data_IF_199317992882
#
_entry.id   IF_199317992882
#
_cell.length_a   1.000
_cell.length_b   1.000
_cell.length_c   1.000
_cell.angle_alpha   90.00
_cell.angle_beta   90.00
_cell.angle_gamma   90.00
#
_symmetry.space_group_name_H-M   'P 1'
#
loop_
_entity.id
_entity.type
_entity.pdbx_description
1 polymer ?
#
# COMPACT_ATOMS: atom_id res chain seq x y z
N UNK A 1 2.97 0.19 -20.03
CA UNK A 1 2.18 0.02 -19.44
C UNK A 1 1.30 1.06 -18.83
N UNK A 2 1.62 2.67 -19.22
CA UNK A 2 0.18 3.24 -19.14
C UNK A 2 -0.38 3.48 -20.19
N UNK A 3 -0.31 3.45 -20.98
CA UNK A 3 -1.57 3.25 -22.42
C UNK A 3 -2.69 2.98 -22.14
N UNK A 4 -1.89 1.48 -21.68
CA UNK A 4 -3.05 0.12 -21.30
C UNK A 4 -4.12 0.69 -20.49
N UNK A 5 -3.40 1.29 -19.34
CA UNK A 5 -4.03 1.60 -17.93
C UNK A 5 -4.67 2.50 -18.25
N UNK A 6 -4.62 3.30 -18.96
CA UNK A 6 -6.30 4.56 -19.37
C UNK A 6 -6.84 3.85 -20.02
N UNK A 7 -6.63 2.89 -21.05
CA UNK A 7 -8.04 1.99 -21.57
C UNK A 7 -8.46 1.42 -20.63
N UNK A 8 -7.88 0.13 -19.73
CA UNK A 8 -8.87 -0.18 -18.18
C UNK A 8 -9.27 0.79 -17.50
N UNK A 9 -8.82 1.73 -17.45
CA UNK A 9 -9.54 2.70 -16.67
C UNK A 9 -10.65 3.56 -17.26
N UNK A 10 -10.82 3.68 -18.48
CA UNK A 10 -11.95 3.86 -19.44
C UNK A 10 -13.22 2.92 -19.31
N UNK A 11 -12.53 1.54 -19.31
CA UNK A 11 -13.68 0.13 -19.90
C UNK A 11 -14.28 -0.16 -17.99
N UNK A 12 -13.25 0.05 -17.27
CA UNK A 12 -14.09 -0.04 -15.61
C UNK A 12 -15.27 1.08 -15.55
N UNK A 13 -15.15 2.17 -16.22
CA UNK A 13 -16.45 3.42 -15.85
C UNK A 13 -17.56 2.78 -16.44
N UNK A 14 -17.54 1.76 -17.40
CA UNK A 14 -18.15 1.00 -18.14
C UNK A 14 -18.41 -0.55 -17.67
N UNK A 15 -19.91 -0.32 -17.20
CA UNK A 15 -20.65 -1.46 -15.86
C UNK A 15 -20.50 -2.95 -16.62
N UNK A 16 -20.55 -2.72 -18.01
CA UNK A 16 -21.07 -4.21 -19.19
C UNK A 16 -18.84 -4.56 -19.22
N UNK A 17 -17.70 -4.32 -18.68
CA UNK A 17 -16.47 -3.97 -19.08
C UNK A 17 -16.21 -4.31 -17.92
N UNK A 18 -16.46 -3.79 -16.48
CA UNK A 18 -15.57 -3.82 -15.65
C UNK A 18 -15.00 -5.05 -15.20
N UNK A 19 -15.73 -6.15 -15.50
CA UNK A 19 -15.33 -7.56 -15.32
C UNK A 19 -14.09 -8.05 -16.41
N UNK A 20 -14.32 -7.60 -17.23
CA UNK A 20 -13.07 -7.93 -18.43
C UNK A 20 -12.00 -7.07 -17.62
N UNK A 21 -12.07 -5.46 -17.76
CA UNK A 21 -11.52 -4.69 -17.38
C UNK A 21 -10.71 -5.09 -16.58
N UNK A 22 -11.08 -5.50 -15.28
CA UNK A 22 -10.09 -5.96 -14.07
C UNK A 22 -9.19 -7.43 -14.28
N UNK A 23 -9.92 -8.81 -14.93
CA UNK A 23 -9.07 -9.37 -15.57
C UNK A 23 -7.90 -8.91 -16.90
N UNK A 24 -7.96 -7.86 -17.53
CA UNK A 24 -7.07 -7.09 -18.37
C UNK A 24 -6.30 -6.42 -17.48
N UNK A 25 -6.33 -6.08 -16.01
CA UNK A 25 -5.53 -5.71 -15.21
C UNK A 25 -4.58 -6.70 -14.57
N UNK A 26 -5.45 -7.54 -14.27
CA UNK A 26 -4.99 -8.92 -13.38
C UNK A 26 -3.54 -9.19 -14.42
N UNK A 27 -3.52 -9.28 -15.53
CA UNK A 27 -3.05 -9.94 -17.03
C UNK A 27 -1.87 -8.98 -17.26
N UNK A 28 -2.42 -7.65 -16.64
CA UNK A 28 -1.28 -6.57 -17.25
C UNK A 28 0.08 -6.59 -16.10
N UNK A 29 -0.86 -6.81 -14.90
CA UNK A 29 0.18 -6.95 -13.67
C UNK A 29 1.41 -8.12 -13.93
N UNK A 30 0.89 -9.21 -14.19
CA UNK A 30 1.26 -10.26 -14.29
C UNK A 30 2.19 -10.79 -15.45
N UNK A 31 1.52 -9.89 -16.79
CA UNK A 31 2.64 -9.83 -17.79
C UNK A 31 4.07 -8.69 -17.98
N UNK A 32 4.20 -8.11 -16.77
CA UNK A 32 4.71 -6.82 -16.43
C UNK A 32 6.01 -7.37 -16.02
N UNK A 33 7.36 -7.16 -16.61
CA UNK A 33 8.77 -7.86 -16.16
C UNK A 33 9.05 -6.29 -15.77
N UNK A 34 9.05 -5.15 -16.09
CA UNK A 34 9.70 -3.92 -15.47
C UNK A 34 9.47 -4.18 -14.39
N UNK A 35 9.58 -3.62 -12.88
CA UNK A 35 9.31 -3.26 -11.86
C UNK A 35 8.70 -1.61 -11.70
N UNK A 36 9.13 -0.98 -12.11
CA UNK A 36 8.73 0.18 -11.50
C UNK A 36 6.97 0.14 -12.41
N UNK A 37 7.01 -0.34 -13.57
CA UNK A 37 5.55 -0.34 -14.53
C UNK A 37 4.59 -1.04 -13.68
N UNK A 38 5.47 -2.13 -13.50
CA UNK A 38 4.45 -3.38 -12.96
C UNK A 38 3.93 -3.09 -10.98
N UNK A 39 4.75 -2.04 -10.18
CA UNK A 39 4.14 -0.97 -9.17
C UNK A 39 3.14 -0.23 -9.62
N UNK A 40 3.19 0.03 -10.51
CA UNK A 40 2.25 1.65 -11.07
C UNK A 40 0.87 0.42 -11.23
N UNK A 41 0.87 -0.64 -11.98
CA UNK A 41 -0.21 -1.21 -12.33
C UNK A 41 -0.73 -2.21 -11.39
N UNK A 42 0.17 -2.57 -9.74
CA UNK A 42 -0.55 -3.46 -8.93
C UNK A 42 -1.07 -1.87 -8.06
N UNK A 43 -0.47 -0.93 -7.64
CA UNK A 43 -1.52 0.59 -7.51
C UNK A 43 -2.65 0.19 -7.48
N UNK A 44 -2.83 0.38 -9.08
CA UNK A 44 -4.02 0.77 -9.73
C UNK A 44 -5.06 -0.60 -9.31
N UNK A 45 -4.29 -1.78 -9.43
CA UNK A 45 -5.06 -3.16 -8.93
C UNK A 45 -5.69 -2.97 -7.76
N UNK A 46 -4.80 -2.68 -6.97
CA UNK A 46 -5.26 -2.36 -5.07
C UNK A 46 -6.42 -1.33 -4.95
N UNK A 47 -6.40 -0.53 -6.03
CA UNK A 47 -7.51 1.00 -5.81
C UNK A 47 -8.80 0.39 -6.49
N UNK A 48 -8.99 -0.80 -7.54
CA UNK A 48 -9.71 -1.64 -7.44
C UNK A 48 -10.37 -2.48 -6.89
N UNK A 49 -9.33 -3.31 -6.16
CA UNK A 49 -9.96 -4.46 -4.87
C UNK A 49 -10.71 -3.50 -4.07
N UNK A 50 -10.14 -2.06 -3.41
CA UNK A 50 -10.36 -0.96 -2.55
C UNK A 50 -12.22 -0.63 -3.58
N UNK A 51 -12.40 -0.28 -4.41
CA UNK A 51 -13.58 0.47 -4.96
C UNK A 51 -14.52 -0.44 -4.64
N UNK A 52 -14.21 -2.25 -4.81
CA UNK A 52 -14.76 -3.47 -4.69
C UNK A 52 -15.51 -3.68 -3.20
N UNK A 53 -14.65 -3.22 -2.25
CA UNK A 53 -14.92 -3.65 -0.82
C UNK A 53 -14.00 -4.62 -0.42
N UNK A 54 -13.25 -5.54 -1.38
CA UNK A 54 -12.12 -6.30 -0.51
C UNK A 54 -10.72 -5.19 -0.26
N UNK A 55 -11.15 -5.00 0.87
CA UNK A 55 -10.12 -3.98 1.24
C UNK A 55 -8.38 -5.24 1.67
N UNK A 56 -8.93 -6.47 2.72
CA UNK A 56 -7.96 -7.78 2.25
C UNK A 56 -7.25 -7.49 1.01
N UNK A 57 -7.62 -7.69 -0.08
CA UNK A 57 -7.11 -8.01 -1.46
C UNK A 57 -6.10 -6.38 -1.71
N UNK A 58 -6.61 -5.61 -1.70
CA UNK A 58 -6.07 -4.39 -1.29
C UNK A 58 -4.89 -4.20 -0.78
N UNK A 59 -4.74 -4.84 0.74
CA UNK A 59 -3.98 -4.54 1.56
C UNK A 59 -2.68 -5.17 1.32
N UNK A 60 -2.90 -6.71 0.89
CA UNK A 60 -1.84 -7.68 0.24
C UNK A 60 -1.40 -7.03 -0.65
N UNK A 61 -2.03 -6.78 -1.85
CA UNK A 61 -1.41 -5.83 -2.82
C UNK A 61 -0.17 -4.63 -2.61
N UNK A 62 -0.85 -3.61 -1.66
CA UNK A 62 0.04 -2.71 -1.52
C UNK A 62 1.57 -3.26 -0.54
N UNK A 63 1.13 -4.23 0.40
CA UNK A 63 2.73 -5.13 0.91
C UNK A 63 3.13 -5.14 -0.03
N UNK A 64 2.59 -6.14 -0.99
CA UNK A 64 4.52 -6.52 -2.07
C UNK A 64 4.56 -5.73 -2.65
N UNK A 65 4.45 -4.31 -3.36
CA UNK A 65 5.35 -3.35 -3.91
C UNK A 65 6.21 -2.86 -3.11
N UNK A 66 7.57 -3.24 -3.06
CA UNK A 66 8.67 -3.07 -2.44
C UNK A 66 9.03 -1.79 -3.01
N UNK A 67 8.94 -0.87 -4.01
CA UNK A 67 8.80 0.67 -4.21
C UNK A 67 8.30 1.42 -3.72
N UNK A 68 7.09 1.27 -3.29
CA UNK A 68 6.22 1.97 -2.29
C UNK A 68 5.86 1.67 -0.31
N UNK A 69 6.28 0.01 -0.43
CA UNK A 69 5.79 -0.06 1.13
C UNK A 69 6.72 0.58 2.35
N UNK A 70 7.68 1.09 2.04
CA UNK A 70 8.49 1.94 3.12
C UNK A 70 7.98 3.56 3.04
N UNK A 71 7.18 4.08 2.44
CA UNK A 71 7.13 5.35 2.25
C UNK A 71 6.00 5.75 3.31
N UNK A 72 6.13 6.78 4.12
CA UNK A 72 5.10 7.36 5.15
C UNK A 72 4.32 7.25 4.72
N UNK A 73 3.64 7.41 3.39
CA UNK A 73 2.50 7.69 3.27
C UNK A 73 1.80 6.31 2.87
N UNK A 74 1.96 5.32 2.51
CA UNK A 74 2.22 3.74 2.45
C UNK A 74 1.82 3.35 3.85
N UNK A 75 3.36 3.96 4.77
CA UNK A 75 2.95 3.02 6.13
C UNK A 75 1.69 3.19 6.57
N UNK A 76 1.10 4.43 6.62
CA UNK A 76 0.09 5.41 7.35
C UNK A 76 -1.42 4.58 6.35
N UNK A 77 -1.18 4.55 5.93
CA UNK A 77 -2.21 3.86 4.86
C UNK A 77 -2.61 2.33 5.52
N UNK A 78 -1.50 1.56 5.48
CA UNK A 78 -1.58 0.12 5.54
C UNK A 78 -1.84 0.30 7.06
N UNK A 79 -1.08 0.87 7.90
CA UNK A 79 -1.53 1.18 9.36
C UNK A 79 -3.12 1.33 9.46
N UNK A 80 -3.98 1.80 8.86
CA UNK A 80 -4.77 2.16 8.93
C UNK A 80 -6.02 1.23 8.36
N UNK A 81 -5.63 0.59 7.65
CA UNK A 81 -6.40 -0.63 6.70
C UNK A 81 -6.66 -1.65 7.60
N UNK A 82 -5.22 -1.95 8.66
CA UNK A 82 -5.28 -3.17 9.58
C UNK A 82 -5.85 -2.63 10.36
N UNK A 83 -5.50 -1.55 11.11
CA UNK A 83 -6.68 -1.04 12.36
C UNK A 83 -8.29 -1.11 11.95
N UNK A 84 -9.00 -0.88 10.85
CA UNK A 84 -10.05 -1.31 10.34
C UNK A 84 -10.73 -2.54 10.52
N UNK A 85 -9.79 -3.91 9.64
CA UNK A 85 -9.99 -4.77 9.98
C UNK A 85 -9.86 -5.68 11.39
N UNK A 86 -8.92 -4.69 12.28
CA UNK A 86 -9.43 -5.43 13.99
C UNK A 86 -7.90 -6.04 13.99
N UNK A 87 -6.84 -5.70 13.14
CA UNK A 87 -5.71 -6.74 13.19
C UNK A 87 -4.84 -5.71 13.27
N UNK A 88 -4.88 -5.44 15.15
CA UNK A 88 -3.30 -4.07 15.56
C UNK A 88 -2.25 -4.77 15.71
N UNK A 89 -2.20 -6.09 15.68
CA UNK A 89 -0.98 -6.58 15.60
C UNK A 89 -0.19 -6.84 14.20
N UNK A 90 -0.93 -7.01 12.65
CA UNK A 90 -0.75 -6.54 11.36
C UNK A 90 -0.18 -5.08 11.29
N UNK A 91 -0.80 -4.23 12.10
CA UNK A 91 -0.55 -2.44 11.95
C UNK A 91 0.97 -2.70 12.62
N UNK A 92 1.05 -3.06 14.06
CA UNK A 92 2.09 -2.72 14.71
C UNK A 92 3.43 -3.34 13.62
N UNK A 93 3.48 -4.57 13.26
CA UNK A 93 4.49 -5.25 12.17
C UNK A 93 5.08 -4.32 10.88
N UNK A 94 4.07 -3.70 10.27
CA UNK A 94 4.15 -2.81 9.44
C UNK A 94 4.96 -1.03 9.93
N UNK A 95 4.77 -1.10 11.24
CA UNK A 95 5.45 0.02 11.86
C UNK A 95 6.95 -0.12 12.03
N UNK A 96 7.07 -1.28 12.72
CA UNK A 96 8.50 -2.12 13.05
C UNK A 96 9.43 -2.21 11.53
N UNK A 97 8.80 -2.58 10.47
CA UNK A 97 9.66 -2.75 8.96
C UNK A 97 10.00 -1.68 8.66
N UNK A 98 9.18 -0.45 8.64
CA UNK A 98 9.27 1.20 8.48
C UNK A 98 10.26 1.45 9.29
N UNK A 99 10.33 1.16 10.80
CA UNK A 99 11.14 1.37 11.34
C UNK A 99 12.75 1.28 11.31
N UNK A 100 12.75 -0.21 11.32
CA UNK A 100 14.15 -1.00 10.76
C UNK A 100 14.74 -0.29 9.30
N UNK A 101 14.25 -0.10 8.45
CA UNK A 101 14.45 0.27 7.13
C UNK A 101 14.25 1.81 6.54
N UNK A 102 14.15 2.85 7.90
CA UNK A 102 13.50 4.43 8.07
C UNK A 102 14.83 5.00 7.46
N UNK A 103 16.45 4.49 7.48
CA UNK A 103 17.90 4.83 7.27
C UNK A 103 17.77 4.48 5.95
N UNK A 104 16.98 3.73 5.11
CA UNK A 104 17.08 3.28 3.66
C UNK A 104 16.41 3.90 3.02
N UNK A 105 15.26 4.73 3.46
CA UNK A 105 14.41 4.87 2.78
C UNK A 105 14.98 6.24 1.70
N UNK A 106 14.50 6.95 0.66
CA UNK A 106 14.72 7.72 -0.19
C UNK A 106 13.90 9.04 -0.01
N UNK A 107 13.80 9.21 1.24
CA UNK A 107 13.37 10.28 1.76
C UNK A 107 14.14 11.46 2.63
N UNK A 108 14.02 12.51 2.95
CA UNK A 108 14.97 13.39 3.30
C UNK A 108 14.34 13.18 5.12
N UNK A 109 15.84 13.70 5.61
CA UNK A 109 15.46 13.32 6.92
C UNK A 109 14.78 14.50 7.68
N UNK A 110 13.71 15.08 7.43
CA UNK A 110 12.53 15.51 8.25
C UNK A 110 11.47 14.69 8.00
N UNK A 111 11.33 13.95 6.59
CA UNK A 111 10.37 13.16 6.37
C UNK A 111 10.59 11.75 6.93
N UNK A 112 12.37 11.29 7.69
CA UNK A 112 12.70 10.26 8.07
C UNK A 112 12.14 10.76 10.00
N UNK A 113 12.62 11.64 10.37
CA UNK A 113 12.01 12.20 11.75
C UNK A 113 10.85 12.43 12.07
N UNK A 114 9.76 12.65 11.33
CA UNK A 114 8.24 12.08 11.19
C UNK A 114 7.75 11.14 11.22
N UNK A 115 8.42 10.48 10.05
CA UNK A 115 7.92 8.88 10.27
C UNK A 115 8.03 8.21 12.02
N UNK A 116 9.38 8.06 12.10
CA UNK A 116 9.59 8.09 13.68
C UNK A 116 8.67 8.42 14.85
N UNK A 117 8.32 9.56 14.58
CA UNK A 117 7.57 10.76 15.83
C UNK A 117 6.45 10.09 15.67
N UNK A 118 5.56 9.56 14.64
CA UNK A 118 4.10 8.77 14.30
C UNK A 118 4.11 7.58 14.88
N UNK A 119 5.45 6.87 14.57
CA UNK A 119 5.54 5.34 15.01
C UNK A 119 5.37 5.44 16.64
N UNK A 120 6.25 6.19 17.01
CA UNK A 120 6.43 6.34 18.61
C UNK A 120 5.17 7.40 19.14
N UNK A 121 4.13 8.00 18.61
CA UNK A 121 2.99 8.43 18.44
C UNK A 121 1.58 7.34 18.83
N UNK A 122 1.77 6.53 17.69
CA UNK A 122 1.18 5.70 17.54
C UNK A 122 1.09 4.36 18.89
N UNK A 123 2.66 3.81 18.97
CA UNK A 123 2.60 3.34 20.13
C UNK A 123 2.44 3.17 21.73
N UNK A 124 2.47 4.76 22.07
CA UNK A 124 2.04 5.93 22.76
C UNK A 124 0.51 5.53 23.37
N UNK A 125 -0.16 5.92 21.90
CA UNK A 125 -1.71 5.29 21.71
C UNK A 125 -2.33 4.17 22.18
N UNK A 126 -1.78 3.08 21.91
CA UNK A 126 -1.64 1.75 21.66
C UNK A 126 -1.48 1.10 23.47
N UNK A 127 -1.32 1.90 24.27
CA UNK A 127 -0.41 1.82 25.39
C UNK A 127 1.03 0.88 25.63
N UNK A 128 1.60 1.12 24.27
CA UNK A 128 2.58 -0.10 24.46
C UNK A 128 4.08 0.82 24.82
N UNK A 129 4.17 1.11 26.25
CA UNK A 129 4.74 1.86 26.80
C UNK A 129 6.01 1.26 26.69
N UNK A 130 6.74 0.11 26.55
CA UNK A 130 8.04 -0.54 26.87
C UNK A 130 9.02 -0.67 25.40
N UNK A 131 8.12 -0.14 24.16
CA UNK A 131 8.90 -0.08 23.14
C UNK A 131 9.02 1.41 22.43
N UNK A 132 8.15 2.46 23.10
CA UNK A 132 8.39 3.84 22.71
C UNK A 132 9.32 4.48 23.51
N UNK A 133 10.60 4.16 23.68
CA UNK A 133 11.84 4.38 24.31
C UNK A 133 13.20 4.34 23.40
#
# INVERSE_FOLDING_TARGET
>A
VRPRLIQISLMLRDKKQASAAAGQLESLVAATSDEEQRAEAQLFLAQLQLDRGDATAATTLLESIDAVKGFPATVATLVAMHEQAGDDAAAARVLDEALDNVNELPIDDLSKSRLVEEIAAYRLRKGQYEEAA
#
